data_IF_315404085675
#
_entry.id   IF_315404085675
#
_cell.length_a   1.000
_cell.length_b   1.000
_cell.length_c   1.000
_cell.angle_alpha   90.00
_cell.angle_beta   90.00
_cell.angle_gamma   90.00
#
_symmetry.space_group_name_H-M   'P 1'
#
loop_
_entity.id
_entity.type
_entity.pdbx_description
1 polymer ?
#
# COMPACT_ATOMS: atom_id res chain seq x y z
N UNK A 1 0.92 -13.91 -3.16
CA UNK A 1 0.99 -13.94 -2.06
C UNK A 1 2.53 -13.97 -1.32
N UNK A 2 3.56 -13.87 -1.94
CA UNK A 2 4.93 -13.81 -1.98
C UNK A 2 5.70 -13.11 -1.60
N UNK A 3 5.70 -11.76 -1.72
CA UNK A 3 6.53 -10.89 -1.48
C UNK A 3 6.39 -9.65 -0.50
N UNK A 4 6.12 -9.89 0.44
CA UNK A 4 6.01 -9.49 2.27
C UNK A 4 6.36 -10.29 2.63
N UNK A 5 7.03 -11.90 2.80
CA UNK A 5 7.34 -12.75 4.06
C UNK A 5 8.29 -12.10 4.24
N UNK A 6 9.35 -11.20 3.64
CA UNK A 6 10.59 -10.69 4.09
C UNK A 6 10.77 -8.91 4.78
N UNK A 7 9.82 -8.76 5.22
CA UNK A 7 9.37 -7.66 5.68
C UNK A 7 8.38 -7.53 7.02
N UNK A 8 8.77 -6.81 8.16
CA UNK A 8 8.26 -6.58 9.25
C UNK A 8 7.27 -5.80 9.30
N UNK A 9 6.20 -6.38 9.33
CA UNK A 9 5.06 -5.49 9.74
C UNK A 9 4.88 -4.53 10.88
N UNK A 10 4.22 -3.23 11.00
CA UNK A 10 4.15 -2.27 11.93
C UNK A 10 4.03 -2.09 13.25
N UNK A 11 3.35 -2.89 13.37
CA UNK A 11 2.59 -3.47 14.67
C UNK A 11 3.48 -4.21 15.48
N UNK A 12 4.20 -5.41 14.66
CA UNK A 12 5.27 -6.21 15.37
C UNK A 12 6.72 -4.95 16.19
N UNK A 13 6.54 -4.06 15.01
CA UNK A 13 7.79 -3.29 15.19
C UNK A 13 7.75 -2.31 16.27
N UNK A 14 5.96 -1.83 16.42
CA UNK A 14 5.95 -1.01 18.13
C UNK A 14 6.09 -2.21 18.72
N UNK A 15 5.25 -3.50 18.99
CA UNK A 15 5.24 -4.10 20.25
C UNK A 15 6.72 -4.15 20.28
N UNK A 16 7.23 -4.94 19.57
CA UNK A 16 9.36 -4.86 19.82
C UNK A 16 9.61 -3.85 20.59
N UNK A 17 9.56 -2.23 20.09
CA UNK A 17 9.84 -1.22 20.46
C UNK A 17 9.72 -1.20 21.71
N UNK A 18 8.12 -1.19 22.04
CA UNK A 18 7.66 -1.13 23.55
C UNK A 18 8.48 -2.02 24.71
N UNK A 19 8.58 -3.95 24.51
CA UNK A 19 9.49 -4.31 25.14
C UNK A 19 10.66 -4.02 25.10
N UNK A 20 11.49 -3.29 24.18
CA UNK A 20 12.94 -2.79 24.34
C UNK A 20 12.96 -1.22 25.26
N UNK A 21 11.93 -0.99 25.01
CA UNK A 21 12.08 0.42 26.00
C UNK A 21 10.48 0.90 26.47
N UNK A 22 10.45 -0.03 27.41
CA UNK A 22 8.81 0.11 28.15
C UNK A 22 8.59 1.67 28.38
N UNK A 23 9.02 2.27 28.69
CA UNK A 23 9.15 3.57 28.90
C UNK A 23 8.77 4.85 27.46
N UNK A 24 9.52 4.34 26.45
CA UNK A 24 9.70 4.85 25.34
C UNK A 24 8.24 5.40 24.63
N UNK A 25 8.10 6.48 23.48
CA UNK A 25 6.94 6.61 23.09
C UNK A 25 6.85 7.21 21.46
N UNK A 26 6.12 7.00 20.56
CA UNK A 26 5.65 7.28 19.49
C UNK A 26 4.94 8.64 19.41
N UNK A 27 5.34 9.39 18.67
CA UNK A 27 4.19 10.68 18.61
C UNK A 27 4.27 11.24 17.53
N UNK A 28 3.32 11.78 16.82
CA UNK A 28 3.11 12.98 15.98
C UNK A 28 4.14 13.89 16.08
N UNK A 29 4.75 14.58 14.91
CA UNK A 29 5.23 15.65 15.26
C UNK A 29 4.89 16.99 14.00
N UNK A 30 4.10 16.55 12.96
CA UNK A 30 3.57 17.03 12.00
C UNK A 30 2.79 16.04 11.00
N UNK A 31 1.80 16.70 10.70
CA UNK A 31 0.74 16.47 9.50
C UNK A 31 0.89 17.96 8.44
N UNK A 32 0.88 17.71 7.59
CA UNK A 32 0.76 18.74 6.29
C UNK A 32 0.07 18.15 4.87
N UNK A 33 -0.78 19.03 4.51
CA UNK A 33 -1.22 18.63 3.11
C UNK A 33 -0.13 19.60 1.97
N UNK A 34 0.34 18.52 1.07
CA UNK A 34 1.00 19.49 0.07
C UNK A 34 0.83 19.08 -1.56
N UNK A 35 0.22 20.16 -2.18
CA UNK A 35 0.19 19.72 -3.95
C UNK A 35 1.39 20.09 -4.68
N UNK A 36 1.90 18.92 -5.48
CA UNK A 36 2.64 19.28 -6.14
C UNK A 36 2.25 18.78 -7.80
N UNK A 37 2.43 19.81 -8.71
CA UNK A 37 1.77 20.12 -9.89
C UNK A 37 0.40 19.78 -9.76
N UNK A 38 -0.95 18.39 -9.65
CA UNK A 38 -2.02 18.26 -9.70
C UNK A 38 -2.14 17.51 -8.51
N UNK A 39 -1.22 17.07 -8.10
CA UNK A 39 -1.50 15.89 -7.19
C UNK A 39 -1.25 16.40 -5.80
N UNK A 40 -2.06 16.16 -4.48
CA UNK A 40 -1.90 16.48 -3.29
C UNK A 40 -1.51 15.01 -2.85
N UNK A 41 -0.78 15.58 -1.43
CA UNK A 41 -0.05 14.62 -0.90
C UNK A 41 -0.58 14.33 0.88
N UNK A 42 -1.05 13.89 1.59
CA UNK A 42 -1.03 14.07 3.10
C UNK A 42 0.77 13.44 3.45
N UNK A 43 1.58 14.58 4.24
CA UNK A 43 2.50 14.25 4.97
C UNK A 43 2.65 13.83 6.32
N UNK A 44 2.96 12.59 6.89
CA UNK A 44 2.83 12.70 8.38
C UNK A 44 4.54 12.28 8.41
N UNK A 45 5.01 13.12 9.74
CA UNK A 45 5.96 13.13 10.29
C UNK A 45 5.87 12.14 11.58
N UNK A 46 6.58 11.63 12.25
CA UNK A 46 6.47 11.05 13.78
C UNK A 46 8.17 11.19 13.87
N UNK A 47 8.25 10.72 15.28
CA UNK A 47 8.92 11.10 16.53
C UNK A 47 9.40 9.53 16.89
N UNK A 48 10.18 8.79 17.35
CA UNK A 48 10.37 7.42 18.26
C UNK A 48 11.45 7.98 19.14
N UNK A 49 10.81 8.00 20.66
CA UNK A 49 11.98 8.66 21.90
C UNK A 49 11.96 7.46 22.28
N UNK A 50 13.16 6.83 22.44
CA UNK A 50 13.39 5.67 23.56
C UNK A 50 12.92 5.83 25.13
N UNK A 51 13.44 6.64 25.68
CA UNK A 51 12.73 7.28 26.71
C UNK A 51 12.43 8.56 26.78
N UNK A 52 11.70 8.93 28.47
CA UNK A 52 11.36 10.56 28.39
C UNK A 52 12.37 11.78 28.15
N UNK A 53 13.63 11.51 28.68
CA UNK A 53 14.80 12.45 28.19
C UNK A 53 15.30 12.06 26.81
N UNK A 54 14.93 11.88 26.07
CA UNK A 54 15.67 11.25 24.53
C UNK A 54 15.49 12.18 23.84
N UNK A 55 16.77 13.12 24.17
CA UNK A 55 17.33 14.07 22.89
C UNK A 55 17.18 13.89 21.52
N UNK A 56 17.48 12.47 20.93
CA UNK A 56 17.88 12.49 20.05
C UNK A 56 16.86 11.55 19.40
N UNK A 57 15.50 11.45 19.43
CA UNK A 57 14.84 10.62 18.87
C UNK A 57 14.89 10.28 17.51
N UNK A 58 14.14 9.05 17.01
CA UNK A 58 14.61 8.62 15.39
C UNK A 58 12.89 9.27 14.65
N UNK A 59 13.59 9.68 14.01
CA UNK A 59 12.26 10.43 12.82
C UNK A 59 12.00 9.73 11.59
N UNK A 60 10.64 9.78 11.55
CA UNK A 60 10.11 9.31 10.33
C UNK A 60 9.58 9.95 9.45
N UNK A 61 9.54 9.81 8.28
CA UNK A 61 8.48 10.25 7.47
C UNK A 61 8.07 9.73 6.67
N UNK A 62 6.31 9.80 6.59
CA UNK A 62 5.72 9.27 4.89
C UNK A 62 4.80 10.36 4.09
N UNK A 63 4.80 9.70 3.38
CA UNK A 63 3.41 10.72 2.68
C UNK A 63 2.72 9.59 1.84
N UNK A 64 1.00 9.95 1.09
CA UNK A 64 0.54 9.25 0.61
C UNK A 64 -0.65 10.19 -0.76
N UNK A 65 -0.42 9.92 -1.81
CA UNK A 65 -1.18 10.71 -2.67
C UNK A 65 -2.77 10.70 -2.19
N UNK A 66 -3.49 11.99 -2.26
CA UNK A 66 -4.99 11.92 -1.59
C UNK A 66 -5.68 12.57 -3.58
N UNK A 67 -6.76 11.41 -3.78
CA UNK A 67 -6.83 10.41 -3.12
C UNK A 67 -5.91 9.65 -3.14
N UNK A 68 -5.81 8.53 -2.65
CA UNK A 68 -5.09 6.96 -2.88
C UNK A 68 -5.47 6.27 -3.65
N UNK A 69 -4.49 5.57 -4.44
CA UNK A 69 -4.00 5.13 -6.04
C UNK A 69 -4.43 3.53 -6.10
N UNK A 70 -4.89 3.25 -4.35
CA UNK A 70 -4.85 1.44 -4.44
C UNK A 70 -6.15 1.48 -3.79
N UNK A 71 -6.87 0.08 -3.41
CA UNK A 71 -8.11 0.24 -3.45
C UNK A 71 -7.60 0.22 -1.74
N UNK A 72 -6.60 -0.09 -1.32
CA UNK A 72 -5.73 -0.06 -0.07
C UNK A 72 -5.96 1.27 0.63
N UNK A 73 -5.27 2.23 0.16
CA UNK A 73 -4.86 3.98 0.11
C UNK A 73 -5.77 4.07 0.23
N UNK A 74 -7.21 4.08 -0.93
CA UNK A 74 -8.17 4.90 -0.93
C UNK A 74 -8.91 5.21 0.39
N UNK A 75 -9.94 6.09 1.03
CA UNK A 75 -9.70 6.94 1.75
C UNK A 75 -9.64 6.04 3.23
N UNK A 76 -8.17 6.19 3.25
CA UNK A 76 -7.22 5.69 4.12
C UNK A 76 -6.16 6.29 4.48
N UNK A 77 -5.65 7.63 3.21
CA UNK A 77 -4.27 7.62 3.13
C UNK A 77 -3.44 8.48 4.38
N UNK A 78 -4.32 9.01 4.98
CA UNK A 78 -3.28 9.47 6.72
C UNK A 78 -3.11 7.95 7.43
N UNK A 79 -3.68 7.63 7.31
CA UNK A 79 -3.41 6.53 8.35
C UNK A 79 -2.34 5.53 7.85
N UNK A 80 -2.29 5.68 6.41
CA UNK A 80 -1.42 4.48 5.74
C UNK A 80 0.36 5.71 6.04
N UNK A 81 0.11 6.86 5.82
CA UNK A 81 0.82 7.52 5.88
C UNK A 81 1.50 7.49 7.46
N UNK A 82 0.70 7.76 8.48
CA UNK A 82 0.78 7.71 9.92
C UNK A 82 1.87 6.23 9.77
N UNK A 83 0.95 5.67 9.50
CA UNK A 83 1.64 3.50 9.77
C UNK A 83 3.22 3.54 9.26
N UNK A 84 3.29 3.93 8.41
CA UNK A 84 4.31 3.79 7.56
C UNK A 84 5.63 5.03 8.13
N UNK A 85 5.55 6.35 8.28
CA UNK A 85 6.00 7.12 9.41
C UNK A 85 6.61 6.52 10.62
N UNK A 86 5.39 6.04 11.39
CA UNK A 86 6.11 4.98 12.87
C UNK A 86 7.05 4.05 12.32
N UNK A 87 6.55 3.47 11.61
CA UNK A 87 7.10 1.75 11.40
C UNK A 87 9.11 2.77 11.02
N UNK A 88 9.04 3.68 10.13
CA UNK A 88 10.29 4.60 9.87
C UNK A 88 10.59 5.14 11.06
N UNK A 89 10.36 5.82 12.34
CA UNK A 89 10.57 6.30 12.98
C UNK A 89 11.37 5.39 14.03
N UNK A 90 10.65 4.01 14.07
CA UNK A 90 11.50 3.16 15.41
C UNK A 90 12.63 2.43 14.10
N UNK A 91 12.61 2.16 13.42
CA UNK A 91 14.06 1.96 12.60
C UNK A 91 14.79 3.25 12.68
N UNK A 92 14.83 4.54 12.70
CA UNK A 92 15.71 5.41 12.88
C UNK A 92 15.77 5.55 14.84
N UNK A 93 15.50 5.13 14.81
CA UNK A 93 15.14 5.16 16.56
C UNK A 93 16.78 3.84 17.08
N UNK A 94 16.20 2.73 16.25
CA UNK A 94 16.63 1.63 16.88
C UNK A 94 17.99 0.85 16.30
N UNK A 95 17.72 1.60 15.17
CA UNK A 95 18.73 0.60 13.86
C UNK A 95 17.38 -0.43 13.07
N UNK A 96 17.72 -0.64 11.97
CA UNK A 96 17.17 -1.70 10.97
C UNK A 96 17.52 -3.24 11.76
N UNK A 97 16.82 -3.87 12.13
CA UNK A 97 16.96 -5.79 12.23
C UNK A 97 17.59 -6.04 11.11
N UNK A 98 18.89 -6.70 11.51
CA UNK A 98 19.26 -7.59 10.43
C UNK A 98 18.65 -8.82 10.19
N UNK A 99 17.74 -9.39 11.09
CA UNK A 99 16.69 -10.30 10.77
C UNK A 99 16.15 -10.35 9.50
N UNK A 100 15.90 -8.61 9.00
CA UNK A 100 14.95 -9.22 7.76
C UNK A 100 15.64 -7.90 6.76
N UNK A 101 17.18 -8.33 6.25
CA UNK A 101 18.35 -7.47 5.72
C UNK A 101 18.21 -6.25 5.75
N UNK A 102 17.84 -5.90 6.62
CA UNK A 102 18.15 -4.24 6.90
C UNK A 102 16.95 -3.60 6.08
N UNK A 103 15.77 -3.91 5.64
CA UNK A 103 14.71 -3.27 5.04
C UNK A 103 14.38 -2.23 5.61
N UNK A 104 13.97 -0.89 5.43
CA UNK A 104 13.45 0.56 5.83
C UNK A 104 11.63 0.20 5.95
N UNK A 105 11.76 -0.18 4.84
CA UNK A 105 10.15 -0.33 4.31
C UNK A 105 9.19 -1.45 5.33
N UNK A 106 8.08 -1.21 5.86
CA UNK A 106 7.34 -2.33 6.28
C UNK A 106 6.68 -3.09 5.34
N UNK A 107 6.53 -4.32 5.66
CA UNK A 107 5.10 -5.18 4.92
C UNK A 107 3.97 -4.50 4.65
N UNK A 108 3.39 -3.75 5.27
CA UNK A 108 2.62 -2.52 5.46
C UNK A 108 2.62 -1.41 4.46
N UNK A 109 3.85 -1.00 4.03
CA UNK A 109 4.22 -0.20 2.74
C UNK A 109 4.04 -1.14 1.71
N UNK A 110 4.85 -2.15 1.52
CA UNK A 110 4.88 -3.00 0.71
C UNK A 110 3.90 -3.25 0.31
N UNK A 111 2.73 -3.91 0.89
CA UNK A 111 1.54 -4.20 0.58
C UNK A 111 0.52 -2.99 0.01
N UNK A 112 1.06 -1.65 0.59
CA UNK A 112 -0.23 -0.52 0.02
C UNK A 112 0.22 -0.63 -0.97
N UNK A 113 1.37 -0.47 -1.65
CA UNK A 113 2.13 0.32 -3.27
C UNK A 113 1.98 -0.97 -3.90
N UNK A 114 1.40 -2.54 -3.78
CA UNK A 114 0.85 -2.96 -4.79
C UNK A 114 0.12 -2.77 -5.54
N UNK A 115 -0.21 -3.18 -6.94
CA UNK A 115 -0.80 -2.93 -7.95
C UNK A 115 -2.44 -4.08 -7.22
N UNK A 116 -3.58 -3.94 -7.28
CA UNK A 116 -4.75 -4.71 -6.81
C UNK A 116 -4.46 -6.05 -7.45
N UNK A 117 -4.30 -7.26 -7.07
CA UNK A 117 -4.28 -8.10 -8.11
C UNK A 117 -5.52 -8.47 -8.13
N UNK A 118 -5.71 -8.73 -10.00
CA UNK A 118 -6.67 -8.89 -10.26
C UNK A 118 -7.50 -10.12 -9.81
N UNK A 119 -8.42 -10.24 -9.01
CA UNK A 119 -9.21 -11.28 -8.06
C UNK A 119 -10.04 -12.14 -9.36
N UNK A 120 -10.50 -13.35 -8.63
CA UNK A 120 -11.92 -14.33 -9.57
C UNK A 120 -12.92 -13.12 -9.83
N UNK A 121 -13.29 -12.89 -9.16
CA UNK A 121 -14.84 -11.44 -8.88
C UNK A 121 -14.36 -10.19 -9.08
N UNK A 122 -13.00 -10.09 -9.81
CA UNK A 122 -12.96 -8.52 -10.08
C UNK A 122 -14.25 -8.20 -11.40
N UNK A 123 -14.49 -6.81 -11.46
CA UNK A 123 -15.21 -6.49 -12.47
C UNK A 123 -15.09 -6.43 -13.68
N UNK A 124 -14.82 -7.63 -14.58
CA UNK A 124 -14.50 -7.94 -15.96
C UNK A 124 -15.43 -7.83 -16.15
N UNK A 125 -16.71 -7.48 -16.58
CA UNK A 125 -18.03 -7.86 -17.12
C UNK A 125 -17.83 -6.02 -17.48
N UNK A 126 -18.16 -4.92 -16.17
CA UNK A 126 -18.10 -3.99 -16.66
C UNK A 126 -17.30 -3.39 -17.54
N UNK A 127 -15.38 -3.49 -17.20
CA UNK A 127 -14.65 -3.42 -18.08
C UNK A 127 -14.53 -3.88 -19.49
N UNK A 128 -15.36 -5.09 -19.44
CA UNK A 128 -15.11 -5.60 -21.10
C UNK A 128 -16.64 -4.54 -21.48
N UNK A 129 -17.45 -4.38 -21.20
CA UNK A 129 -18.64 -3.45 -21.82
C UNK A 129 -18.20 -1.94 -21.91
N UNK A 130 -17.24 -1.66 -21.18
CA UNK A 130 -16.80 -0.34 -21.31
C UNK A 130 -15.81 0.09 -22.63
N UNK A 131 -14.80 -1.26 -22.72
CA UNK A 131 -13.88 -1.52 -24.04
C UNK A 131 -14.62 -2.12 -24.87
N UNK A 132 -15.63 -2.64 -25.35
CA UNK A 132 -16.90 -3.40 -25.71
C UNK A 132 -16.98 -1.51 -27.10
N UNK A 133 -17.56 -0.36 -25.84
CA UNK A 133 -18.51 0.69 -26.01
C UNK A 133 -16.96 1.41 -27.15
N UNK A 134 -15.92 1.17 -26.64
CA UNK A 134 -14.69 2.15 -27.17
C UNK A 134 -14.12 1.54 -28.34
N UNK A 135 -14.81 -0.02 -28.85
CA UNK A 135 -14.58 -0.12 -30.10
C UNK A 135 -12.96 -1.14 -29.72
N UNK A 136 -12.61 -1.02 -28.44
CA UNK A 136 -10.90 -1.29 -28.68
C UNK A 136 -10.75 -3.22 -28.25
N UNK A 137 -10.82 -3.73 -29.75
CA UNK A 137 -10.81 -4.89 -29.76
C UNK A 137 -9.27 -5.80 -29.26
N UNK A 138 -8.43 -4.77 -29.34
CA UNK A 138 -6.73 -5.26 -28.59
C UNK A 138 -7.05 -5.33 -26.73
N UNK A 139 -7.55 -4.11 -26.28
CA UNK A 139 -7.62 -4.04 -24.85
C UNK A 139 -8.57 -5.18 -24.25
N UNK A 140 -9.74 -5.71 -25.14
CA UNK A 140 -10.57 -6.78 -24.95
C UNK A 140 -9.75 -8.08 -24.56
N UNK A 141 -9.17 -8.54 -25.54
CA UNK A 141 -8.12 -9.82 -25.81
C UNK A 141 -7.42 -9.64 -24.50
N UNK A 142 -6.76 -8.39 -24.50
CA UNK A 142 -5.65 -8.08 -23.10
C UNK A 142 -6.24 -8.80 -21.79
N UNK A 143 -7.79 -8.23 -21.57
CA UNK A 143 -8.91 -8.16 -20.75
C UNK A 143 -9.06 -9.41 -20.52
N UNK A 144 -9.14 -10.65 -21.26
CA UNK A 144 -9.71 -11.71 -21.46
C UNK A 144 -8.20 -12.54 -20.76
N UNK A 145 -7.21 -12.33 -21.53
CA UNK A 145 -6.37 -13.13 -20.84
C UNK A 145 -5.57 -12.72 -19.14
N UNK A 146 -5.91 -11.50 -18.43
CA UNK A 146 -6.25 -11.30 -17.66
C UNK A 146 -6.96 -11.95 -16.65
N UNK A 147 -8.19 -12.39 -17.43
CA UNK A 147 -9.24 -12.62 -16.46
C UNK A 147 -8.66 -14.28 -16.26
N UNK A 148 -8.36 -14.61 -17.15
CA UNK A 148 -7.64 -16.30 -17.18
C UNK A 148 -6.61 -16.54 -16.34
N UNK A 149 -6.05 -15.34 -16.33
CA UNK A 149 -4.77 -15.51 -15.12
C UNK A 149 -5.09 -15.43 -13.73
N UNK A 150 -6.46 -14.51 -13.30
CA UNK A 150 -6.93 -14.47 -12.40
C UNK A 150 -7.65 -15.04 -11.62
N UNK A 151 -7.88 -16.46 -12.70
CA UNK A 151 -8.76 -17.50 -12.14
C UNK A 151 -10.05 -17.38 -12.11
N UNK A 152 -10.28 -16.38 -13.13
CA UNK A 152 -12.11 -15.87 -12.96
C UNK A 152 -13.47 -16.83 -13.55
N UNK A 153 -14.63 -17.18 -13.11
CA UNK A 153 -14.86 -18.19 -13.44
C UNK A 153 -15.44 -18.03 -14.83
N UNK A 154 -15.49 -19.70 -15.38
CA UNK A 154 -16.18 -19.78 -16.75
C UNK A 154 -17.34 -18.96 -17.24
N UNK A 155 -18.03 -18.50 -16.61
CA UNK A 155 -19.36 -17.81 -16.80
C UNK A 155 -18.61 -16.10 -17.28
N UNK A 156 -17.59 -16.09 -16.42
CA UNK A 156 -16.93 -14.51 -16.74
C UNK A 156 -16.32 -14.51 -18.02
N UNK A 157 -15.33 -15.61 -18.08
CA UNK A 157 -14.83 -15.90 -19.31
C UNK A 157 -15.37 -15.86 -20.93
N UNK A 158 -16.84 -16.35 -20.35
CA UNK A 158 -17.54 -16.68 -21.62
C UNK A 158 -18.40 -14.98 -22.14
N UNK A 159 -19.25 -15.24 -20.50
CA UNK A 159 -19.28 -13.31 -20.93
C UNK A 159 -18.33 -12.49 -21.95
N UNK A 160 -17.18 -12.32 -21.44
CA UNK A 160 -15.69 -11.84 -22.01
C UNK A 160 -16.24 -11.82 -23.34
N UNK A 161 -16.02 -13.24 -23.77
CA UNK A 161 -15.62 -13.64 -24.98
C UNK A 161 -17.10 -13.32 -25.73
N UNK A 162 -18.14 -13.21 -25.75
CA UNK A 162 -19.21 -12.69 -26.20
C UNK A 162 -18.96 -11.42 -26.22
N UNK A 163 -19.36 -10.76 -25.35
CA UNK A 163 -18.93 -9.14 -25.41
C UNK A 163 -17.55 -9.02 -26.78
N UNK A 164 -16.70 -9.55 -27.01
CA UNK A 164 -15.51 -9.59 -27.60
C UNK A 164 -15.86 -10.03 -29.47
N UNK A 165 -16.81 -10.46 -29.12
CA UNK A 165 -17.92 -10.83 -30.38
C UNK A 165 -18.36 -10.37 -31.19
N UNK A 166 -19.37 -9.30 -30.55
CA UNK A 166 -19.82 -8.42 -30.94
C UNK A 166 -19.46 -7.09 -31.41
N UNK A 167 -18.06 -6.57 -31.31
CA UNK A 167 -17.34 -5.43 -32.35
C UNK A 167 -16.07 -6.21 -32.94
#
# INVERSE_FOLDING_TARGET
MAFAKDYVDVATRIRDFKNDYPTGSLQQVRVEFHTIGEQTFVLYVAACYRTPDDERPGIGSAWEPVPGKTPYTKDSELMVAETSAWGRAIVAATGAETKNNGKIASADEVNARQKPQETATGDWIARANDLSFKGDKEALRALYASAVKAKATPDILDAIKAIGEAI
#
